data_IF_299136264040
#
_entry.id   IF_299136264040
#
_cell.length_a   1.000
_cell.length_b   1.000
_cell.length_c   1.000
_cell.angle_alpha   90.00
_cell.angle_beta   90.00
_cell.angle_gamma   90.00
#
_symmetry.space_group_name_H-M   'P 1'
#
loop_
_entity.id
_entity.type
_entity.pdbx_description
1 polymer ?
#
# COMPACT_ATOMS: atom_id res chain seq x y z
N UNK A 1 17.37 12.90 5.99
CA UNK A 1 18.98 12.42 5.82
C UNK A 1 18.72 11.88 5.05
N UNK A 2 19.33 12.25 3.58
CA UNK A 2 19.19 11.57 1.86
C UNK A 2 19.72 10.09 2.00
N UNK A 3 20.97 9.52 2.82
CA UNK A 3 20.99 8.43 3.27
C UNK A 3 20.25 7.44 3.61
N UNK A 4 19.26 8.00 4.67
CA UNK A 4 18.12 7.04 4.94
C UNK A 4 16.89 6.85 4.02
N UNK A 5 16.83 7.70 3.69
CA UNK A 5 15.78 7.67 2.18
C UNK A 5 16.56 6.77 1.08
N UNK A 6 17.59 6.59 0.52
CA UNK A 6 18.22 5.88 -0.10
C UNK A 6 18.09 4.40 0.17
N UNK A 7 18.46 4.35 1.96
CA UNK A 7 18.43 2.73 2.15
C UNK A 7 17.06 2.39 2.28
N UNK A 8 15.75 3.02 2.59
CA UNK A 8 14.39 2.36 2.29
C UNK A 8 14.14 1.66 1.46
N UNK A 9 14.19 2.72 0.12
CA UNK A 9 13.92 2.61 -1.27
C UNK A 9 14.68 1.45 -1.18
N UNK A 10 16.07 0.57 -1.43
CA UNK A 10 16.43 -0.36 -1.40
C UNK A 10 16.10 -1.56 -0.95
N UNK A 11 15.75 -1.30 0.51
CA UNK A 11 14.71 -2.15 1.20
C UNK A 11 13.77 -2.73 0.40
N UNK A 12 12.48 -1.36 -0.04
CA UNK A 12 11.46 -1.71 -0.79
C UNK A 12 11.65 -2.56 -1.87
N UNK A 13 12.62 -2.14 -2.13
CA UNK A 13 12.78 -2.91 -3.73
C UNK A 13 13.28 -4.62 -3.39
N UNK A 14 14.01 -4.95 -2.20
CA UNK A 14 14.30 -6.02 -2.56
C UNK A 14 13.33 -6.59 -1.67
N UNK A 15 12.39 -5.71 -1.27
CA UNK A 15 11.22 -6.49 -0.43
C UNK A 15 10.53 -7.07 -1.94
N UNK A 16 10.06 -6.54 -2.61
CA UNK A 16 9.02 -6.28 -3.91
C UNK A 16 9.99 -7.67 -4.33
N UNK A 17 11.39 -7.56 -4.72
CA UNK A 17 12.11 -8.52 -5.58
C UNK A 17 11.85 -9.89 -4.69
N UNK A 18 12.04 -10.59 -3.39
CA UNK A 18 11.79 -11.39 -2.86
C UNK A 18 10.24 -11.74 -2.92
N UNK A 19 9.59 -11.09 -2.78
CA UNK A 19 7.96 -11.35 -2.53
C UNK A 19 7.69 -12.02 -3.94
N UNK A 20 7.96 -10.95 -4.83
CA UNK A 20 7.18 -11.11 -6.38
C UNK A 20 7.89 -12.38 -6.80
N UNK A 21 9.23 -12.41 -6.82
CA UNK A 21 9.84 -13.55 -7.79
C UNK A 21 9.53 -15.05 -6.84
N UNK A 22 8.42 -15.27 -5.70
CA UNK A 22 8.28 -16.49 -5.00
C UNK A 22 6.90 -17.29 -5.60
N UNK A 23 6.33 -16.51 -6.24
CA UNK A 23 4.83 -16.58 -5.78
C UNK A 23 4.27 -15.86 -7.03
N UNK A 24 3.48 -16.66 -7.70
CA UNK A 24 2.51 -15.38 -8.99
C UNK A 24 1.06 -15.05 -8.44
N UNK A 25 1.23 -13.63 -7.77
CA UNK A 25 0.03 -13.35 -7.05
C UNK A 25 0.03 -11.94 -6.90
N UNK A 26 1.66 -11.24 -7.15
CA UNK A 26 1.91 -10.07 -6.56
C UNK A 26 2.47 -9.91 -8.14
N UNK A 27 2.38 -8.17 -8.61
CA UNK A 27 2.52 -7.60 -9.90
C UNK A 27 4.81 -7.95 -9.93
N UNK A 28 4.73 -8.94 -10.79
CA UNK A 28 6.02 -9.38 -11.05
C UNK A 28 7.27 -8.17 -10.92
N UNK A 29 8.48 -8.03 -10.32
CA UNK A 29 9.45 -6.98 -10.37
C UNK A 29 10.78 -7.55 -11.15
N UNK A 30 11.06 -7.23 -11.87
CA UNK A 30 12.12 -7.68 -12.40
C UNK A 30 13.64 -7.51 -12.56
N UNK A 31 13.43 -6.15 -11.41
CA UNK A 31 14.80 -5.46 -11.10
C UNK A 31 14.47 -3.86 -10.95
N UNK A 32 15.44 -3.87 -10.53
CA UNK A 32 15.63 -1.70 -10.93
C UNK A 32 16.89 -1.68 -12.03
N UNK A 33 16.30 -0.71 -12.47
CA UNK A 33 17.01 -0.10 -13.86
C UNK A 33 17.43 1.68 -13.17
N UNK A 34 18.43 2.47 -14.06
CA UNK A 34 18.73 3.88 -13.90
C UNK A 34 18.22 4.40 -14.77
N UNK A 35 17.71 5.91 -14.54
CA UNK A 35 17.18 6.85 -15.54
C UNK A 35 18.82 7.32 -15.65
N UNK A 36 18.79 7.66 -17.24
CA UNK A 36 20.28 7.68 -17.44
C UNK A 36 20.50 9.64 -17.60
N UNK A 37 19.11 9.59 -17.55
CA UNK A 37 19.14 11.92 -18.07
C UNK A 37 19.46 12.45 -16.32
N UNK A 38 19.12 11.62 -15.34
CA UNK A 38 18.76 12.23 -14.11
C UNK A 38 19.46 11.71 -12.72
N UNK A 39 20.32 10.34 -13.43
CA UNK A 39 20.44 9.30 -12.59
C UNK A 39 18.89 8.64 -11.51
N UNK A 40 18.30 8.68 -11.34
CA UNK A 40 17.03 8.17 -10.72
C UNK A 40 17.24 6.69 -11.08
N UNK A 41 16.68 6.03 -9.54
CA UNK A 41 16.37 4.40 -10.28
C UNK A 41 15.19 4.17 -10.32
N UNK A 42 14.90 3.01 -11.01
CA UNK A 42 13.49 2.65 -11.58
C UNK A 42 13.47 1.44 -11.27
N UNK A 43 11.79 1.09 -10.81
CA UNK A 43 11.24 -0.20 -11.06
C UNK A 43 11.06 -0.56 -12.12
N UNK A 44 11.71 -1.75 -12.42
CA UNK A 44 10.68 -2.68 -13.89
C UNK A 44 10.02 -3.99 -13.51
N UNK A 45 8.61 -3.12 -13.92
CA UNK A 45 7.71 -4.44 -13.35
C UNK A 45 6.60 -4.73 -14.75
N UNK A 46 6.12 -5.78 -14.28
CA UNK A 46 4.97 -6.50 -15.46
C UNK A 46 4.61 -5.59 -15.51
N UNK A 47 3.88 -4.96 -17.09
CA UNK A 47 3.06 -4.16 -17.69
C UNK A 47 1.66 -5.13 -17.20
N UNK A 48 0.87 -4.28 -16.54
CA UNK A 48 -0.15 -4.51 -16.14
C UNK A 48 -1.51 -3.69 -17.15
N UNK A 49 -2.74 -4.05 -17.53
CA UNK A 49 -3.92 -3.20 -18.03
C UNK A 49 -4.71 -2.44 -17.55
N UNK A 50 -5.49 -2.38 -16.21
CA UNK A 50 -5.80 -1.39 -15.65
C UNK A 50 -6.20 -1.89 -13.76
N UNK A 51 -6.12 -0.61 -12.90
CA UNK A 51 -6.67 -0.94 -11.98
C UNK A 51 -7.58 -1.32 -11.28
N UNK A 52 -8.21 -2.20 -10.27
CA UNK A 52 -9.11 -2.86 -9.94
C UNK A 52 -10.84 -1.87 -9.82
N UNK A 53 -10.58 -0.19 -9.54
CA UNK A 53 -10.90 0.49 -9.64
C UNK A 53 -11.86 1.14 -10.78
N UNK A 54 -10.88 0.80 -11.71
CA UNK A 54 -11.37 1.03 -12.93
C UNK A 54 -12.28 -0.45 -13.38
N UNK A 55 -11.76 -0.86 -13.58
CA UNK A 55 -12.31 -2.21 -13.94
C UNK A 55 -13.78 -2.29 -13.05
N UNK A 56 -13.69 -2.11 -12.12
CA UNK A 56 -15.26 -2.72 -11.26
C UNK A 56 -16.06 -1.05 -12.10
N UNK A 57 -15.38 0.23 -12.36
CA UNK A 57 -16.57 1.12 -12.85
C UNK A 57 -16.63 0.40 -14.34
N UNK A 58 -15.92 -0.06 -15.34
CA UNK A 58 -16.29 -0.54 -16.49
C UNK A 58 -17.35 -1.60 -16.47
N UNK A 59 -17.14 -2.36 -15.43
CA UNK A 59 -18.22 -3.97 -15.36
C UNK A 59 -18.90 -3.62 -14.44
N UNK A 60 -19.48 -2.83 -14.26
CA UNK A 60 -20.18 -2.17 -12.92
C UNK A 60 -21.83 -3.53 -12.68
N UNK A 61 -22.15 -3.02 -14.41
CA UNK A 61 -23.75 -4.22 -14.16
C UNK A 61 -23.72 -5.23 -15.35
N UNK A 62 -22.00 -5.74 -15.50
CA UNK A 62 -22.20 -7.12 -15.81
C UNK A 62 -20.93 -7.82 -15.01
N UNK A 63 -20.62 -7.46 -13.99
CA UNK A 63 -19.88 -8.41 -12.68
C UNK A 63 -20.98 -9.57 -12.47
N UNK A 64 -20.44 -10.55 -12.98
CA UNK A 64 -20.97 -11.90 -12.33
C UNK A 64 -20.59 -12.11 -11.13
N UNK A 65 -21.72 -12.84 -9.93
CA UNK A 65 -20.98 -13.26 -8.73
C UNK A 65 -19.70 -14.48 -8.75
N UNK A 66 -19.55 -15.35 -9.94
CA UNK A 66 -18.19 -15.81 -10.06
C UNK A 66 -16.87 -14.97 -9.84
N UNK A 67 -17.35 -13.57 -10.92
CA UNK A 67 -15.87 -13.55 -11.09
C UNK A 67 -15.65 -12.36 -9.86
N UNK A 68 -16.73 -11.87 -8.86
CA UNK A 68 -16.58 -11.45 -7.81
C UNK A 68 -15.57 -11.90 -6.76
N UNK A 69 -16.58 -13.77 -6.65
CA UNK A 69 -15.87 -14.46 -5.51
C UNK A 69 -14.12 -14.43 -6.34
N UNK A 70 -13.82 -14.61 -7.46
CA UNK A 70 -12.38 -15.12 -8.12
C UNK A 70 -11.70 -13.96 -8.10
N UNK A 71 -12.10 -12.88 -8.12
CA UNK A 71 -11.24 -11.46 -8.05
C UNK A 71 -10.89 -10.91 -6.47
N UNK A 72 -11.91 -11.61 -5.23
CA UNK A 72 -11.78 -11.49 -3.72
C UNK A 72 -10.89 -12.87 -3.38
N UNK A 73 -10.99 -14.37 -4.00
CA UNK A 73 -9.91 -15.06 -3.56
C UNK A 73 -8.76 -14.87 -4.26
N UNK A 74 -8.20 -14.24 -5.38
CA UNK A 74 -6.92 -14.16 -6.02
C UNK A 74 -6.38 -12.93 -4.82
N UNK A 75 -7.21 -11.73 -4.50
CA UNK A 75 -6.55 -10.98 -3.43
C UNK A 75 -6.14 -11.66 -1.80
N UNK A 76 -6.91 -12.37 -1.34
CA UNK A 76 -6.54 -13.06 -0.13
C UNK A 76 -5.06 -13.92 -0.36
N UNK A 77 -5.25 -14.68 -1.62
CA UNK A 77 -3.65 -15.85 -2.12
C UNK A 77 -3.27 -14.81 -1.83
N UNK A 78 -2.86 -13.40 -2.56
CA UNK A 78 -2.11 -12.43 -2.35
C UNK A 78 -1.26 -12.13 -1.03
N UNK A 79 -2.48 -11.60 -0.28
CA UNK A 79 -2.18 -11.46 1.39
C UNK A 79 -2.02 -12.45 1.93
N UNK A 80 -2.13 -13.36 1.75
CA UNK A 80 -1.13 -14.36 2.78
C UNK A 80 0.17 -14.93 2.30
N UNK A 81 0.54 -14.61 0.85
CA UNK A 81 1.40 -14.91 0.56
C UNK A 81 2.41 -13.24 1.15
N UNK A 82 1.87 -12.69 1.19
CA UNK A 82 3.21 -11.34 2.05
C UNK A 82 2.96 -11.87 2.98
N UNK A 83 1.61 -12.01 4.27
CA UNK A 83 2.14 -12.52 5.28
C UNK A 83 2.65 -13.49 5.54
N UNK A 84 2.97 -14.61 4.96
CA UNK A 84 3.96 -15.86 4.98
C UNK A 84 5.69 -15.04 5.15
N UNK A 85 5.91 -14.14 4.52
CA UNK A 85 7.21 -13.57 4.21
C UNK A 85 7.30 -12.62 5.80
N UNK A 86 6.54 -12.58 6.30
CA UNK A 86 6.22 -11.94 8.13
C UNK A 86 5.94 -10.17 8.23
N UNK A 87 5.25 -9.60 6.39
CA UNK A 87 5.25 -8.48 6.16
C UNK A 87 3.45 -8.65 6.11
N UNK A 88 2.98 -6.79 6.11
CA UNK A 88 1.51 -6.79 5.84
C UNK A 88 1.61 -4.88 4.69
N UNK A 89 0.80 -5.33 3.70
CA UNK A 89 0.91 -4.44 2.89
C UNK A 89 0.73 -2.85 3.36
N UNK A 90 0.19 -2.30 4.08
CA UNK A 90 -0.43 -1.53 5.01
C UNK A 90 -1.04 0.06 3.84
N UNK A 91 -1.21 -0.14 2.68
CA UNK A 91 -2.03 0.14 1.95
C UNK A 91 -2.26 -0.30 0.56
N UNK A 92 -3.48 -1.59 1.12
CA UNK A 92 -3.94 -2.22 0.05
C UNK A 92 -5.07 -1.43 0.06
N UNK A 93 -5.44 -0.98 -0.85
CA UNK A 93 -6.67 -0.45 -2.28
C UNK A 93 -6.78 -0.91 -3.26
N UNK A 94 -7.96 -0.45 -4.03
CA UNK A 94 -8.57 -0.73 -5.52
C UNK A 94 -7.68 0.18 -5.97
N UNK A 95 -7.15 0.76 -6.20
CA UNK A 95 -5.65 1.46 -6.86
C UNK A 95 -4.53 0.53 -6.62
N UNK A 96 -4.31 -0.53 -5.86
CA UNK A 96 -3.05 -1.19 -6.01
C UNK A 96 -3.42 -2.40 -6.31
N UNK A 97 -4.71 -2.56 -6.80
CA UNK A 97 -4.91 -4.04 -7.46
C UNK A 97 -4.74 -4.04 -8.64
N UNK A 98 -4.54 -4.81 -9.23
CA UNK A 98 -4.38 -4.38 -10.94
C UNK A 98 -4.89 -5.90 -11.81
N UNK A 99 -5.14 -5.49 -12.56
CA UNK A 99 -6.07 -6.45 -13.11
C UNK A 99 -5.03 -6.74 -14.73
N UNK A 100 -4.33 -8.20 -15.13
CA UNK A 100 -3.76 -8.38 -16.38
C UNK A 100 -4.94 -9.32 -17.48
N UNK A 101 -5.18 -8.59 -18.29
CA UNK A 101 -5.77 -8.71 -19.67
C UNK A 101 -5.64 -10.20 -20.12
N UNK A 102 -4.70 -10.58 -20.19
CA UNK A 102 -3.64 -11.85 -20.85
C UNK A 102 -3.63 -12.80 -20.17
N UNK A 103 -3.41 -12.86 -18.87
CA UNK A 103 -3.94 -14.27 -17.87
C UNK A 103 -5.35 -13.81 -17.18
N UNK A 104 -6.07 -13.13 -17.32
CA UNK A 104 -7.52 -12.81 -16.65
C UNK A 104 -7.10 -12.99 -15.50
N UNK A 105 -5.93 -12.39 -14.43
CA UNK A 105 -6.40 -12.37 -12.78
C UNK A 105 -5.60 -10.96 -12.48
N UNK A 106 -6.19 -11.13 -11.18
CA UNK A 106 -5.79 -9.93 -10.71
C UNK A 106 -3.91 -10.22 -9.65
N UNK A 107 -3.93 -9.01 -9.55
CA UNK A 107 -1.97 -8.84 -8.69
C UNK A 107 -2.51 -7.87 -7.70
N UNK A 108 -1.98 -7.92 -6.41
CA UNK A 108 -1.58 -6.81 -5.77
C UNK A 108 -0.18 -6.22 -6.07
N UNK A 109 -0.29 -4.86 -6.22
CA UNK A 109 1.06 -4.33 -6.45
C UNK A 109 1.06 -2.92 -5.50
N UNK A 110 2.14 -2.08 -5.47
CA UNK A 110 2.65 -1.74 -4.76
C UNK A 110 3.30 -2.04 -3.21
N UNK A 111 4.43 -2.38 -2.68
CA UNK A 111 4.74 -2.84 -1.96
C UNK A 111 5.89 -1.89 -0.81
N UNK A 112 5.56 -0.12 -1.21
CA UNK A 112 6.26 0.67 -0.54
C UNK A 112 5.65 0.97 1.03
N UNK A 113 4.87 1.05 1.21
CA UNK A 113 4.58 0.13 2.76
C UNK A 113 4.43 -0.44 3.11
N UNK A 114 5.01 -1.27 2.57
CA UNK A 114 4.87 -2.84 3.11
C UNK A 114 6.20 -3.54 4.14
N UNK A 115 5.82 -3.97 5.40
CA UNK A 115 6.95 -3.66 6.60
C UNK A 115 6.19 -5.05 7.51
N UNK A 116 6.73 -5.70 8.82
CA UNK A 116 6.64 -6.47 9.32
C UNK A 116 5.43 -5.38 10.63
N UNK A 117 4.38 -6.25 10.93
CA UNK A 117 3.08 -6.03 11.27
C UNK A 117 3.66 -5.11 13.05
N UNK A 118 4.76 -5.57 13.74
CA UNK A 118 5.04 -4.81 14.79
C UNK A 118 5.52 -3.01 14.77
N UNK A 119 6.08 -3.17 13.51
CA UNK A 119 6.66 -2.00 13.31
C UNK A 119 5.47 -0.63 13.29
N UNK A 120 5.45 0.20 13.54
CA UNK A 120 4.27 1.18 13.29
C UNK A 120 4.61 2.07 12.13
N UNK A 121 3.50 2.37 10.88
CA UNK A 121 4.18 3.21 10.40
C UNK A 121 3.98 5.05 10.32
N UNK A 122 5.06 5.72 9.59
CA UNK A 122 5.45 7.22 10.13
C UNK A 122 3.64 7.91 10.13
N UNK A 123 2.50 7.83 9.22
CA UNK A 123 1.59 7.89 9.58
C UNK A 123 0.87 7.57 10.48
N UNK A 124 1.24 6.65 11.42
CA UNK A 124 0.69 5.67 12.44
C UNK A 124 1.74 6.79 13.76
N UNK A 125 2.84 6.73 13.13
CA UNK A 125 3.31 7.64 14.47
C UNK A 125 3.32 8.44 14.22
N UNK A 126 2.95 9.42 13.30
CA UNK A 126 2.29 10.79 13.04
C UNK A 126 0.83 11.20 13.80
N UNK A 127 0.30 10.23 13.72
CA UNK A 127 -1.26 9.83 14.14
C UNK A 127 -0.98 10.48 15.90
N UNK A 128 0.02 9.27 16.10
CA UNK A 128 0.66 9.15 17.58
C UNK A 128 0.68 10.61 18.14
N UNK A 129 2.06 11.29 17.45
CA UNK A 129 2.22 12.21 18.19
C UNK A 129 1.50 13.57 17.67
N UNK A 130 0.72 13.98 16.84
CA UNK A 130 -0.16 14.78 16.57
C UNK A 130 -1.08 14.94 17.61
N UNK A 131 -1.46 13.72 18.01
CA UNK A 131 -2.48 14.08 19.08
C UNK A 131 -1.66 14.27 20.38
N UNK A 132 -1.82 15.34 20.34
CA UNK A 132 -1.90 15.87 22.14
C UNK A 132 -2.96 15.20 23.05
N UNK A 133 -2.81 13.24 23.48
CA UNK A 133 -3.67 13.19 24.00
C UNK A 133 -3.42 13.73 25.36
N UNK A 134 -3.88 14.70 25.78
CA UNK A 134 -4.45 15.20 27.19
C UNK A 134 -5.30 14.38 28.03
N UNK A 135 -5.16 12.85 28.39
CA UNK A 135 -5.13 12.07 29.00
C UNK A 135 -4.78 12.66 30.68
N UNK A 136 -5.50 13.46 30.45
CA UNK A 136 -5.48 13.86 32.52
C UNK A 136 -6.67 12.34 32.70
N UNK A 137 -6.35 11.73 33.63
CA UNK A 137 -6.49 10.50 33.77
C UNK A 137 -7.51 11.22 34.98
N UNK A 138 -8.95 11.13 34.71
CA UNK A 138 -9.47 11.92 35.51
C UNK A 138 -9.63 11.66 36.98
N UNK A 139 -9.73 12.28 38.13
CA UNK A 139 -9.52 12.36 39.56
C UNK A 139 -10.81 11.09 40.19
N UNK A 140 -11.77 11.46 39.14
CA UNK A 140 -13.32 10.52 38.96
C UNK A 140 -13.84 10.10 38.10
N UNK A 141 -14.72 9.43 38.38
CA UNK A 141 -16.11 8.75 36.89
C UNK A 141 -16.98 9.20 36.19
N UNK A 142 -17.18 10.71 37.08
CA UNK A 142 -18.15 11.70 36.86
C UNK A 142 -17.40 12.86 35.87
N UNK A 143 -16.12 12.80 35.68
CA UNK A 143 -15.44 13.38 34.87
C UNK A 143 -15.26 13.15 33.17
N UNK A 144 -15.42 11.89 32.76
CA UNK A 144 -15.91 10.99 31.30
C UNK A 144 -16.88 11.80 30.09
N UNK A 145 -17.78 12.24 30.95
CA UNK A 145 -18.39 12.88 29.84
C UNK A 145 -18.15 14.27 29.65
N UNK A 146 -17.38 14.96 30.10
CA UNK A 146 -17.18 16.43 29.71
C UNK A 146 -15.88 16.79 28.41
N UNK A 147 -15.50 15.35 28.43
CA UNK A 147 -14.34 15.76 27.19
C UNK A 147 -14.38 16.06 26.17
N UNK A 148 -15.52 15.65 25.53
CA UNK A 148 -15.99 15.62 23.96
C UNK A 148 -16.31 16.96 23.11
N UNK A 149 -16.09 18.11 23.91
CA UNK A 149 -16.61 18.81 23.04
C UNK A 149 -15.03 20.45 22.79
N UNK A 150 -14.59 19.78 22.36
CA UNK A 150 -13.43 20.59 21.23
C UNK A 150 -13.05 20.27 19.62
N UNK A 151 -13.82 21.02 19.20
CA UNK A 151 -13.72 20.57 17.81
C UNK A 151 -11.87 20.87 17.15
N UNK A 152 -11.78 20.28 15.60
CA UNK A 152 -10.23 20.08 15.34
C UNK A 152 -9.93 21.05 14.12
N UNK A 153 -9.21 21.76 14.02
CA UNK A 153 -8.34 22.12 12.66
C UNK A 153 -7.45 21.18 12.11
N UNK A 154 -7.95 21.00 10.94
CA UNK A 154 -6.62 20.30 10.12
C UNK A 154 -6.12 21.48 9.27
N UNK A 155 -4.85 21.27 8.88
CA UNK A 155 -3.75 21.47 8.07
C UNK A 155 -3.13 20.71 7.36
N UNK A 156 -3.14 20.60 5.72
CA UNK A 156 -2.91 19.65 4.87
C UNK A 156 -1.48 20.14 4.25
N UNK A 157 -0.55 19.40 4.42
CA UNK A 157 0.90 19.41 3.44
C UNK A 157 0.58 18.06 2.74
N UNK A 158 0.51 18.56 1.12
CA UNK A 158 0.35 17.52 0.12
C UNK A 158 1.90 17.03 -0.15
N UNK A 159 2.20 15.63 -0.52
CA UNK A 159 3.52 15.67 -0.83
C UNK A 159 2.86 14.72 -2.33
N UNK A 160 3.76 14.71 -3.58
CA UNK A 160 3.82 14.12 -5.09
C UNK A 160 4.57 13.43 -4.98
N UNK A 161 4.87 11.88 -5.52
CA UNK A 161 5.47 10.68 -6.25
C UNK A 161 4.67 10.18 -7.35
N UNK A 162 5.36 10.59 -8.61
CA UNK A 162 5.16 9.78 -9.91
C UNK A 162 5.78 8.49 -9.62
N UNK A 163 5.23 7.24 -9.90
CA UNK A 163 5.67 6.09 -10.72
C UNK A 163 5.30 6.07 -12.42
N UNK A 164 6.41 5.08 -12.87
CA UNK A 164 6.54 5.38 -14.28
C UNK A 164 5.69 4.14 -14.56
N UNK A 165 4.94 3.43 -15.73
CA UNK A 165 5.01 1.81 -15.81
C UNK A 165 5.74 1.93 -17.43
N UNK A 166 6.61 0.79 -17.42
CA UNK A 166 7.26 1.00 -18.64
C UNK A 166 6.45 0.47 -19.63
N UNK A 167 6.30 0.65 -20.97
CA UNK A 167 5.66 0.89 -22.22
C UNK A 167 6.12 -0.80 -22.66
#
# INVERSE_FOLDING_TARGET
NVESENQRWFEEAKSHLTISNRRPSIVQCYGLTQNTLDGNFLFVLRKMNIDLRKYLQQNHNQLTWEERIQITHEIILALDRIHRENAIHRDLHSKNILHSRYVQRFYISDLGFCGPANRPSKKELEAFHSKSYDFEIPDNIEDFDKSSSRTFKSSSKVFNIEKLQSM
#
